data_IF_819876645196
#
_entry.id   IF_819876645196
#
_cell.length_a   1.000
_cell.length_b   1.000
_cell.length_c   1.000
_cell.angle_alpha   90.00
_cell.angle_beta   90.00
_cell.angle_gamma   90.00
#
_symmetry.space_group_name_H-M   'P 1'
#
loop_
_entity.id
_entity.type
_entity.pdbx_description
1 polymer ?
#
# COMPACT_ATOMS: atom_id res chain seq x y z
N UNK A 1 11.07 22.54 3.21
CA UNK A 1 10.64 21.79 1.83
C UNK A 1 11.59 20.62 2.38
N UNK A 2 11.35 20.20 0.55
CA UNK A 2 12.12 19.02 0.57
C UNK A 2 13.55 19.44 0.02
N UNK A 3 14.64 18.94 -0.10
CA UNK A 3 15.68 19.40 -0.29
C UNK A 3 16.32 19.01 -1.86
N UNK A 4 14.65 18.37 -2.50
CA UNK A 4 14.86 18.36 -4.18
C UNK A 4 13.48 18.86 -4.42
N UNK A 5 13.22 18.71 -5.80
CA UNK A 5 12.15 19.17 -6.65
C UNK A 5 11.48 18.30 -7.60
N UNK A 6 12.34 16.81 -7.50
CA UNK A 6 11.83 15.69 -8.31
C UNK A 6 11.79 14.29 -7.01
N UNK A 7 10.45 13.94 -6.89
CA UNK A 7 10.43 12.61 -6.18
C UNK A 7 10.01 11.10 -6.86
N UNK A 8 10.18 10.33 -6.15
CA UNK A 8 9.67 9.04 -6.30
C UNK A 8 8.21 8.71 -5.58
N UNK A 9 7.24 8.36 -5.60
CA UNK A 9 6.48 7.95 -4.40
C UNK A 9 6.44 6.33 -4.14
N UNK A 10 7.09 5.78 -2.67
CA UNK A 10 6.58 4.48 -2.89
C UNK A 10 5.20 3.99 -1.75
N UNK A 11 4.60 3.62 -1.93
CA UNK A 11 3.31 3.34 -0.68
C UNK A 11 3.36 2.27 -0.33
N UNK A 12 3.24 1.52 0.56
CA UNK A 12 3.19 0.30 1.24
C UNK A 12 1.60 0.40 1.80
N UNK A 13 0.76 -0.21 1.60
CA UNK A 13 -0.67 0.04 1.95
C UNK A 13 -0.49 -0.44 3.60
N UNK A 14 -0.02 -1.64 4.02
CA UNK A 14 0.35 -1.17 5.11
C UNK A 14 -0.11 -0.31 5.97
N UNK A 15 0.28 0.61 6.16
CA UNK A 15 0.21 1.91 6.56
C UNK A 15 -1.50 2.36 6.76
N UNK A 16 -2.37 2.08 5.57
CA UNK A 16 -3.90 1.70 5.98
C UNK A 16 -4.63 1.54 7.05
N UNK A 17 -5.77 1.84 7.02
CA UNK A 17 -6.13 0.92 8.24
C UNK A 17 -7.13 -0.49 7.62
N UNK A 18 -7.13 -0.91 8.23
CA UNK A 18 -8.31 -2.30 7.99
C UNK A 18 -9.64 -2.13 7.09
N UNK A 19 -10.30 -1.11 7.12
CA UNK A 19 -11.52 -0.72 6.27
C UNK A 19 -11.13 0.03 4.94
N UNK A 20 -9.55 -0.06 4.51
CA UNK A 20 -9.20 0.73 3.47
C UNK A 20 -8.44 -0.27 2.73
N UNK A 21 -7.70 -1.19 3.85
CA UNK A 21 -6.63 -1.79 3.10
C UNK A 21 -6.29 -3.49 3.69
N UNK A 22 -6.83 -4.68 3.17
CA UNK A 22 -6.51 -5.81 3.55
C UNK A 22 -4.95 -6.45 3.79
N UNK A 23 -4.20 -6.10 4.34
CA UNK A 23 -2.74 -6.93 4.28
C UNK A 23 -2.90 -7.82 5.32
N UNK A 24 -1.33 -8.54 4.93
CA UNK A 24 -1.11 -9.45 5.95
C UNK A 24 0.58 -9.30 6.28
N UNK A 25 0.50 -8.02 6.92
CA UNK A 25 1.62 -7.45 7.48
C UNK A 25 1.13 -6.70 8.36
N UNK A 26 1.49 -5.78 8.94
CA UNK A 26 1.69 -4.74 10.35
C UNK A 26 1.08 -3.68 9.78
N UNK A 27 -0.89 -4.15 9.99
CA UNK A 27 -1.46 -2.91 9.92
C UNK A 27 -1.67 -1.74 10.48
N UNK A 28 -1.58 -0.71 9.56
CA UNK A 28 -1.93 0.65 10.57
C UNK A 28 -3.23 0.94 10.60
N UNK A 29 -3.58 2.13 10.89
CA UNK A 29 -4.59 3.01 10.96
C UNK A 29 -4.24 4.34 9.84
N UNK A 30 -4.09 4.53 9.01
CA UNK A 30 -4.14 5.57 7.91
C UNK A 30 -5.52 5.59 7.19
N UNK A 31 -6.58 6.46 7.15
CA UNK A 31 -7.29 6.32 6.38
C UNK A 31 -6.38 6.78 5.22
N UNK A 32 -7.32 6.24 4.18
CA UNK A 32 -7.33 6.34 2.78
C UNK A 32 -7.23 8.08 2.36
N UNK A 33 -8.13 8.73 2.86
CA UNK A 33 -8.46 9.83 2.59
C UNK A 33 -6.95 10.84 2.86
N UNK A 34 -6.27 10.78 4.31
CA UNK A 34 -5.05 11.13 4.34
C UNK A 34 -4.02 10.67 3.40
N UNK A 35 -3.81 9.33 2.77
CA UNK A 35 -2.77 8.86 2.14
C UNK A 35 -3.14 9.74 0.58
N UNK A 36 -4.05 10.16 0.12
CA UNK A 36 -4.51 10.58 -0.98
C UNK A 36 -4.42 12.06 -1.25
N UNK A 37 -4.35 12.96 0.26
CA UNK A 37 -4.17 14.21 0.17
C UNK A 37 -2.85 14.08 0.53
N UNK A 38 -2.31 13.37 1.14
CA UNK A 38 -0.15 13.52 1.02
C UNK A 38 0.11 13.82 -0.07
N UNK A 39 -0.39 12.74 -0.87
CA UNK A 39 0.36 12.53 -2.27
C UNK A 39 0.18 13.88 -3.36
N UNK A 40 -1.18 14.42 -2.84
CA UNK A 40 -1.54 15.43 -3.47
C UNK A 40 -1.07 16.62 -3.41
N UNK A 41 -0.64 16.64 -2.12
CA UNK A 41 0.28 17.98 -1.52
C UNK A 41 1.72 17.91 -2.25
N UNK A 42 2.08 16.52 -1.94
CA UNK A 42 3.55 16.63 -2.40
C UNK A 42 4.18 17.01 -4.28
N UNK A 43 2.49 16.00 -4.94
CA UNK A 43 2.58 16.81 -6.17
C UNK A 43 2.30 18.39 -6.64
N UNK A 44 1.62 19.12 -5.49
CA UNK A 44 1.90 20.12 -5.84
C UNK A 44 3.20 21.05 -5.27
N UNK A 45 4.08 20.64 -5.03
CA UNK A 45 5.43 21.14 -4.31
C UNK A 45 6.47 20.61 -4.93
N UNK A 46 6.22 19.24 -6.01
CA UNK A 46 7.72 18.62 -6.37
C UNK A 46 7.24 17.76 -7.71
N UNK A 47 7.32 17.57 -8.61
CA UNK A 47 7.75 16.77 -9.98
C UNK A 47 7.72 15.68 -9.37
N UNK A 48 6.83 14.78 -9.45
CA UNK A 48 6.67 13.13 -9.25
C UNK A 48 7.37 12.65 -10.75
N UNK A 49 8.41 11.59 -10.62
CA UNK A 49 8.88 10.98 -11.69
C UNK A 49 8.07 9.85 -11.53
N UNK A 50 7.38 9.26 -10.60
CA UNK A 50 6.16 7.99 -10.67
C UNK A 50 6.36 7.76 -9.17
N UNK A 51 5.24 6.80 -9.45
CA UNK A 51 4.84 6.23 -8.22
C UNK A 51 4.68 4.56 -8.18
N UNK A 52 5.46 3.71 -7.06
CA UNK A 52 4.99 2.49 -6.64
C UNK A 52 3.44 2.18 -5.93
N UNK A 53 3.51 1.51 -5.72
CA UNK A 53 2.30 0.92 -4.78
C UNK A 53 2.05 -0.97 -4.50
N UNK A 54 2.29 -1.37 -3.45
CA UNK A 54 2.51 -2.47 -2.83
C UNK A 54 1.85 -2.78 -1.78
N UNK A 55 1.59 -3.27 -1.12
CA UNK A 55 0.95 -3.89 0.78
C UNK A 55 -0.02 -4.97 0.04
N UNK A 56 -0.94 -4.81 -0.63
CA UNK A 56 -2.02 -5.70 -0.50
C UNK A 56 -2.11 -7.23 -0.10
N UNK A 57 -2.67 -7.68 0.75
CA UNK A 57 -3.04 -9.30 1.07
C UNK A 57 -2.29 -9.94 -0.29
N UNK A 58 -1.04 -10.82 -0.04
CA UNK A 58 -0.61 -12.04 -0.76
C UNK A 58 -0.61 -13.27 -0.02
N UNK A 59 -1.12 -13.75 -0.85
CA UNK A 59 -0.82 -15.56 0.17
C UNK A 59 0.93 -15.41 -0.15
N UNK A 60 1.48 -16.08 1.14
CA UNK A 60 2.61 -16.42 0.94
C UNK A 60 2.78 -17.87 0.75
N UNK A 61 4.03 -18.39 -0.10
CA UNK A 61 4.27 -19.37 -0.61
C UNK A 61 5.37 -19.63 -0.98
N UNK A 62 6.04 -20.58 -0.15
CA UNK A 62 7.16 -20.73 0.16
C UNK A 62 7.65 -22.30 -0.38
N UNK A 63 8.48 -22.33 -1.29
CA UNK A 63 9.14 -23.98 -1.76
C UNK A 63 10.10 -24.46 -0.87
N UNK A 64 10.87 -23.86 0.59
CA UNK A 64 11.84 -24.06 0.89
C UNK A 64 11.12 -24.31 2.58
N UNK A 65 11.49 -25.53 3.53
CA UNK A 65 10.95 -25.22 5.00
C UNK A 65 11.59 -24.06 5.65
N UNK A 66 12.94 -23.54 5.42
CA UNK A 66 13.65 -22.52 6.36
C UNK A 66 12.92 -21.41 6.17
N UNK A 67 12.68 -21.24 4.62
CA UNK A 67 11.94 -19.97 4.27
C UNK A 67 10.49 -19.58 4.96
N UNK A 68 9.60 -20.65 4.82
CA UNK A 68 8.19 -20.87 5.92
C UNK A 68 8.85 -20.69 6.95
N UNK A 69 9.33 -21.62 7.39
CA UNK A 69 9.73 -21.31 9.05
C UNK A 69 10.48 -19.44 9.48
N UNK A 70 10.98 -19.07 9.05
CA UNK A 70 11.81 -17.66 9.28
C UNK A 70 10.30 -16.82 9.05
N UNK A 71 9.64 -16.67 8.03
CA UNK A 71 8.19 -16.58 7.49
C UNK A 71 7.10 -16.30 8.60
N UNK A 72 7.27 -17.59 9.72
CA UNK A 72 6.03 -17.80 10.53
C UNK A 72 6.56 -16.53 11.66
N UNK A 73 7.94 -16.21 11.57
CA UNK A 73 8.16 -15.79 13.12
C UNK A 73 7.95 -14.44 12.40
N UNK A 74 8.15 -13.78 11.07
CA UNK A 74 8.40 -12.61 10.70
C UNK A 74 7.30 -11.35 10.74
N UNK A 75 5.87 -12.86 10.19
CA UNK A 75 4.59 -12.07 9.99
C UNK A 75 3.43 -12.26 10.65
N UNK A 76 2.78 -11.32 11.10
CA UNK A 76 1.43 -11.55 11.68
C UNK A 76 0.43 -12.75 12.17
N UNK A 77 -0.09 -13.08 12.61
CA UNK A 77 -1.14 -14.12 12.38
C UNK A 77 -2.07 -14.16 11.20
N UNK A 78 -1.79 -15.33 10.66
CA UNK A 78 -2.64 -15.83 9.38
C UNK A 78 -3.71 -15.39 9.27
N UNK A 79 -4.78 -15.00 8.35
CA UNK A 79 -5.90 -15.23 8.10
C UNK A 79 -5.89 -15.43 6.77
N UNK A 80 -7.22 -15.66 6.31
CA UNK A 80 -7.42 -15.82 4.77
C UNK A 80 -8.62 -15.21 4.55
N UNK A 81 -8.43 -13.57 3.40
CA UNK A 81 -9.30 -12.77 3.51
C UNK A 81 -10.56 -13.58 2.75
N UNK A 82 -11.71 -12.73 2.93
CA UNK A 82 -13.32 -13.37 2.40
C UNK A 82 -12.97 -12.42 0.72
N UNK A 83 -14.07 -12.54 0.16
CA UNK A 83 -14.43 -11.86 -1.64
C UNK A 83 -14.62 -10.47 -1.27
N UNK A 84 -15.37 -10.39 0.31
CA UNK A 84 -15.29 -8.35 0.46
C UNK A 84 -14.46 -7.76 0.98
N UNK A 85 -12.98 -8.52 1.49
CA UNK A 85 -11.99 -7.79 2.23
C UNK A 85 -11.03 -7.85 1.05
N UNK A 86 -11.39 -8.89 -0.25
CA UNK A 86 -10.15 -8.50 -1.37
C UNK A 86 -10.86 -7.48 -2.58
N UNK A 87 -12.11 -6.83 -2.11
CA UNK A 87 -13.15 -5.99 -2.81
C UNK A 87 -12.59 -4.69 -2.39
N UNK A 88 -12.55 -4.24 -0.94
CA UNK A 88 -11.83 -3.25 -0.17
C UNK A 88 -10.71 -2.98 -1.29
N UNK A 89 -9.85 -3.69 -1.13
CA UNK A 89 -8.18 -3.68 -1.71
C UNK A 89 -8.27 -3.87 -3.28
N UNK A 90 -9.05 -3.82 -4.54
CA UNK A 90 -9.67 -3.78 -5.48
C UNK A 90 -10.24 -2.17 -5.57
N UNK A 91 -11.32 -1.49 -4.70
CA UNK A 91 -11.53 -0.38 -4.66
C UNK A 91 -10.43 0.58 -4.86
N UNK A 92 -9.78 0.60 -3.21
CA UNK A 92 -8.35 1.30 -2.83
C UNK A 92 -7.63 1.38 -4.08
N UNK A 93 -7.36 -0.42 -4.75
CA UNK A 93 -6.76 0.29 -6.00
C UNK A 93 -6.91 1.05 -6.94
N UNK A 94 -8.30 1.10 -7.02
CA UNK A 94 -8.80 1.94 -8.50
C UNK A 94 -8.94 2.99 -7.96
N UNK A 95 -8.85 3.42 -6.83
CA UNK A 95 -9.03 4.77 -5.81
C UNK A 95 -7.82 5.98 -6.16
N UNK A 96 -6.55 4.55 -5.83
CA UNK A 96 -5.17 5.20 -5.74
C UNK A 96 -4.77 5.10 -7.47
N UNK A 97 -5.30 4.68 -8.60
CA UNK A 97 -5.03 4.35 -9.81
C UNK A 97 -5.56 5.95 -10.39
N UNK A 98 -6.72 6.20 -9.84
CA UNK A 98 -7.03 7.11 -10.36
C UNK A 98 -6.81 8.92 -9.90
N UNK A 99 -6.37 8.93 -8.64
CA UNK A 99 -5.24 10.04 -7.76
C UNK A 99 -4.16 9.53 -8.40
N UNK A 100 -2.76 8.38 -8.98
CA UNK A 100 -2.33 9.33 -9.61
C UNK A 100 -2.24 9.46 -11.45
N UNK A 101 -3.48 9.09 -11.76
CA UNK A 101 -3.41 9.94 -13.29
C UNK A 101 -3.21 11.14 -12.81
N UNK A 102 -4.27 11.72 -12.31
CA UNK A 102 -4.26 13.29 -12.08
C UNK A 102 -2.86 14.14 -11.14
N UNK A 103 -1.81 13.26 -10.85
CA UNK A 103 -0.89 13.80 -9.87
C UNK A 103 0.25 13.62 -11.18
N UNK A 104 0.52 12.39 -12.02
CA UNK A 104 1.75 12.02 -12.97
C UNK A 104 1.34 12.64 -13.59
N UNK A 105 2.43 13.50 -14.69
CA UNK A 105 2.55 14.39 -15.91
C UNK A 105 2.05 13.67 -17.11
#
# INVERSE_FOLDING_TARGET
GLPTKAIWITIDKDVLGRSDAVTNWDQGDMPLARLLLAVERLAAQCDVLGIDICGDYSRAVFSDPLRATLAYFDHPPRFTPTAEDLAINAQVNATLLDCFERVLP
#
